data_IF_686047626539
#
_entry.id   IF_686047626539
#
_cell.length_a   1.000
_cell.length_b   1.000
_cell.length_c   1.000
_cell.angle_alpha   90.00
_cell.angle_beta   90.00
_cell.angle_gamma   90.00
#
_symmetry.space_group_name_H-M   'P 1'
#
loop_
_entity.id
_entity.type
_entity.pdbx_description
1 polymer ?
#
# COMPACT_ATOMS: atom_id res chain seq x y z
N UNK A 1 -0.28 29.67 10.55
CA UNK A 1 0.74 29.86 10.02
C UNK A 1 0.47 31.08 9.68
N UNK A 2 1.47 32.49 10.26
CA UNK A 2 1.28 33.41 9.84
C UNK A 2 2.45 33.32 8.61
N UNK A 3 1.84 34.32 7.06
CA UNK A 3 2.52 34.38 6.63
C UNK A 3 3.07 35.70 6.23
N UNK A 4 4.49 35.81 7.15
CA UNK A 4 4.91 37.09 6.72
C UNK A 4 6.32 37.21 5.50
N UNK A 5 5.37 38.58 4.98
CA UNK A 5 6.64 38.44 3.95
C UNK A 5 7.80 38.91 4.63
N UNK A 6 9.32 38.50 4.64
CA UNK A 6 10.78 38.59 4.80
C UNK A 6 10.39 39.66 3.91
N UNK A 7 10.57 41.34 3.98
CA UNK A 7 11.86 41.95 3.54
C UNK A 7 12.57 42.02 4.03
N UNK A 8 14.24 41.42 3.13
CA UNK A 8 15.21 41.55 3.75
C UNK A 8 15.77 42.98 3.16
N UNK A 9 17.03 43.46 3.93
CA UNK A 9 17.82 44.57 3.98
C UNK A 9 17.72 44.63 2.41
N UNK A 10 18.57 45.34 1.44
CA UNK A 10 18.93 45.77 0.46
C UNK A 10 20.31 45.77 0.41
N UNK A 11 20.57 45.80 1.60
CA UNK A 11 22.53 45.36 1.69
C UNK A 11 22.63 43.57 1.63
N UNK A 12 21.83 43.13 2.07
CA UNK A 12 21.68 41.60 1.80
C UNK A 12 21.84 40.87 0.62
N UNK A 13 23.31 40.73 -0.19
CA UNK A 13 23.17 40.61 -1.56
C UNK A 13 23.94 38.58 -1.51
N UNK A 14 24.02 37.96 -0.51
CA UNK A 14 25.18 36.70 -0.44
C UNK A 14 24.15 36.10 0.20
N UNK A 15 24.48 34.36 0.65
CA UNK A 15 24.23 33.59 1.63
C UNK A 15 24.72 33.86 2.72
N UNK A 16 26.19 34.40 2.27
CA UNK A 16 26.90 34.67 3.73
C UNK A 16 26.22 35.97 4.47
N UNK A 17 25.87 37.01 3.88
CA UNK A 17 25.02 38.33 4.38
C UNK A 17 24.32 37.72 5.18
N UNK A 18 23.19 36.77 4.20
CA UNK A 18 21.81 36.17 4.91
C UNK A 18 22.38 35.96 6.89
N UNK A 19 23.37 34.62 6.52
CA UNK A 19 23.58 33.77 7.45
C UNK A 19 24.08 34.74 8.72
N UNK A 20 24.90 35.81 8.39
CA UNK A 20 25.24 36.79 9.39
C UNK A 20 24.24 37.73 10.07
N UNK A 21 23.42 37.82 9.27
CA UNK A 21 22.38 38.95 9.35
C UNK A 21 21.93 38.68 11.19
N UNK A 22 22.17 40.11 11.89
CA UNK A 22 21.13 39.92 12.70
C UNK A 22 19.83 40.35 12.62
N UNK A 23 19.22 40.62 12.08
CA UNK A 23 17.75 40.63 11.47
C UNK A 23 17.31 38.96 10.77
N UNK A 24 18.10 37.91 11.03
CA UNK A 24 18.17 36.88 10.07
C UNK A 24 18.63 35.51 10.69
N UNK A 25 18.30 35.88 12.29
CA UNK A 25 18.21 35.06 13.54
C UNK A 25 17.12 34.13 14.21
N UNK A 26 17.05 32.59 13.94
CA UNK A 26 15.97 31.97 14.58
C UNK A 26 14.46 31.50 13.90
N UNK A 27 14.84 32.42 12.33
CA UNK A 27 13.35 32.05 11.70
C UNK A 27 13.67 30.70 10.87
N UNK A 28 12.39 29.44 10.39
CA UNK A 28 12.11 28.57 9.82
C UNK A 28 11.52 29.31 8.27
N UNK A 29 12.76 28.88 7.59
CA UNK A 29 12.34 29.47 5.76
C UNK A 29 11.44 27.94 5.28
N UNK A 30 10.69 27.98 4.59
CA UNK A 30 10.17 27.20 4.39
C UNK A 30 9.98 27.85 2.54
N UNK A 31 10.86 26.77 1.27
CA UNK A 31 10.92 27.40 0.14
C UNK A 31 10.30 26.10 -0.63
N UNK A 32 9.21 26.36 -1.64
CA UNK A 32 8.96 25.84 -2.43
C UNK A 32 8.62 26.01 -3.65
N UNK A 33 8.86 25.38 -4.95
CA UNK A 33 8.04 26.04 -6.05
C UNK A 33 9.60 26.16 -7.17
N UNK A 34 10.84 25.62 -6.83
CA UNK A 34 11.82 26.07 -7.30
C UNK A 34 11.87 26.09 -8.90
N UNK A 35 12.25 26.68 -9.98
CA UNK A 35 12.26 26.02 -10.95
C UNK A 35 13.46 25.29 -11.42
N UNK A 36 13.30 24.08 -12.13
CA UNK A 36 14.99 23.21 -12.04
C UNK A 36 15.53 24.06 -12.55
N UNK A 37 15.48 25.18 -13.89
CA UNK A 37 17.03 25.99 -14.07
C UNK A 37 17.22 26.89 -13.37
N UNK A 38 16.86 27.15 -11.79
CA UNK A 38 16.99 27.95 -10.96
C UNK A 38 17.89 27.03 -9.66
N UNK A 39 17.93 25.86 -10.11
CA UNK A 39 18.16 25.05 -8.72
C UNK A 39 19.63 24.99 -8.58
N UNK A 40 20.66 25.30 -9.20
CA UNK A 40 22.37 25.56 -9.38
C UNK A 40 23.01 26.57 -8.99
N UNK A 41 21.70 28.04 -8.49
CA UNK A 41 22.16 28.51 -7.64
C UNK A 41 21.69 28.49 -6.29
N UNK A 42 20.56 27.85 -6.02
CA UNK A 42 20.16 27.38 -4.60
C UNK A 42 20.58 26.36 -3.80
N UNK A 43 21.68 25.80 -5.10
CA UNK A 43 22.35 24.98 -4.22
C UNK A 43 23.53 25.60 -3.81
N UNK A 44 24.25 26.23 -5.12
CA UNK A 44 25.29 26.89 -4.36
C UNK A 44 24.86 28.11 -3.13
N UNK A 45 23.74 28.10 -3.07
CA UNK A 45 23.36 29.07 -2.08
C UNK A 45 22.86 28.46 -0.68
N UNK A 46 22.69 27.58 -0.50
CA UNK A 46 22.66 26.62 0.42
C UNK A 46 23.87 25.87 0.95
N UNK A 47 25.09 25.53 0.17
CA UNK A 47 26.11 25.30 0.57
C UNK A 47 26.86 26.78 1.15
N UNK A 48 26.83 28.13 0.75
CA UNK A 48 27.50 29.18 1.16
C UNK A 48 27.29 29.00 2.45
N UNK A 49 25.59 28.93 3.00
CA UNK A 49 24.68 29.88 3.78
C UNK A 49 25.07 28.50 4.80
N UNK A 50 25.21 27.19 4.24
CA UNK A 50 25.66 26.29 5.81
C UNK A 50 26.98 26.27 5.96
N UNK A 51 28.08 26.81 5.13
CA UNK A 51 29.09 27.02 5.51
C UNK A 51 29.63 28.69 6.28
N UNK A 52 28.56 29.26 6.06
CA UNK A 52 28.65 30.69 7.21
C UNK A 52 27.96 30.37 8.24
N UNK A 53 27.11 29.17 8.15
CA UNK A 53 26.19 29.29 9.89
C UNK A 53 26.88 28.67 10.61
N UNK A 54 28.02 27.76 10.30
CA UNK A 54 28.58 26.88 11.50
C UNK A 54 29.48 27.55 12.27
N UNK A 55 29.62 29.29 12.11
CA UNK A 55 30.17 30.26 13.02
C UNK A 55 29.45 30.71 13.92
N UNK A 56 28.52 30.36 14.07
CA UNK A 56 26.65 30.56 14.91
C UNK A 56 26.78 29.33 15.68
N UNK A 57 25.93 29.29 16.95
CA UNK A 57 25.62 28.52 18.10
C UNK A 57 24.26 27.92 17.59
N UNK A 58 23.48 27.10 17.36
CA UNK A 58 22.62 26.16 16.90
C UNK A 58 21.50 26.82 16.98
N UNK A 59 21.16 27.20 18.01
CA UNK A 59 19.58 28.31 18.49
C UNK A 59 20.06 29.63 17.83
N UNK A 60 20.89 30.40 17.25
CA UNK A 60 21.38 31.71 16.53
C UNK A 60 21.24 31.07 15.13
N UNK A 61 20.79 29.90 14.06
CA UNK A 61 20.78 29.83 13.24
C UNK A 61 19.79 29.87 12.79
N UNK A 62 19.09 30.43 11.54
CA UNK A 62 17.78 30.28 10.87
C UNK A 62 17.83 28.89 10.04
N UNK A 63 16.80 28.35 9.65
CA UNK A 63 16.87 27.07 9.19
C UNK A 63 16.10 27.24 8.17
N UNK A 64 16.97 27.01 6.59
CA UNK A 64 16.08 26.70 5.38
C UNK A 64 15.71 25.51 5.27
N UNK A 65 13.90 24.87 4.95
CA UNK A 65 13.60 23.71 4.34
C UNK A 65 13.21 24.11 3.06
N UNK A 66 13.98 23.23 2.15
CA UNK A 66 13.84 23.74 0.62
C UNK A 66 13.38 22.43 -0.08
N UNK A 67 12.41 22.56 -0.61
CA UNK A 67 12.06 21.27 -1.54
C UNK A 67 12.62 21.21 -3.19
N UNK A 68 13.53 20.69 -3.20
CA UNK A 68 14.15 20.39 -4.21
C UNK A 68 13.12 19.66 -5.29
N UNK A 69 13.26 20.38 -6.03
CA UNK A 69 12.44 19.77 -7.81
C UNK A 69 12.89 18.23 -7.93
N UNK A 70 12.23 17.66 -8.49
CA UNK A 70 12.64 16.20 -8.67
C UNK A 70 13.59 16.13 -9.58
N UNK A 71 13.31 16.75 -10.67
CA UNK A 71 14.65 16.64 -12.19
C UNK A 71 16.00 17.16 -11.60
N UNK A 72 16.27 17.24 -9.93
CA UNK A 72 17.50 17.74 -9.65
C UNK A 72 18.04 16.62 -8.57
N UNK A 73 17.04 15.64 -7.90
CA UNK A 73 17.79 14.41 -7.27
C UNK A 73 18.81 14.52 -7.26
N UNK A 74 19.73 14.05 -8.62
CA UNK A 74 21.22 13.59 -8.91
C UNK A 74 22.41 14.68 -9.14
N UNK A 75 21.68 15.87 -8.73
CA UNK A 75 22.56 16.99 -8.52
C UNK A 75 22.36 18.22 -7.00
N UNK A 76 21.73 17.53 -5.64
CA UNK A 76 21.66 17.82 -4.84
C UNK A 76 22.83 18.40 -4.30
N UNK A 77 23.12 19.29 -3.16
CA UNK A 77 24.30 19.62 -2.29
C UNK A 77 24.84 18.53 -1.75
N UNK A 78 26.03 18.63 -1.27
CA UNK A 78 26.80 17.62 -0.52
C UNK A 78 26.69 18.04 1.27
N UNK A 79 26.36 16.78 1.65
CA UNK A 79 25.49 16.87 2.54
C UNK A 79 26.82 16.93 3.81
N UNK A 80 26.48 18.05 5.03
CA UNK A 80 27.19 18.53 5.70
C UNK A 80 26.78 18.76 7.12
N UNK A 81 27.72 19.06 8.15
CA UNK A 81 27.10 19.37 9.31
C UNK A 81 26.01 20.56 9.86
N UNK A 82 25.86 21.42 8.64
CA UNK A 82 25.31 22.33 8.79
C UNK A 82 23.91 22.19 7.48
N UNK A 83 23.86 21.41 6.51
CA UNK A 83 23.36 20.82 5.80
C UNK A 83 22.97 19.62 5.46
N UNK A 84 21.50 18.86 6.20
CA UNK A 84 20.89 17.86 6.01
C UNK A 84 20.43 17.56 4.51
N UNK A 85 20.18 16.51 3.76
CA UNK A 85 19.52 15.83 2.51
C UNK A 85 18.46 14.94 2.99
N UNK A 86 17.71 15.48 3.61
CA UNK A 86 16.14 15.01 3.69
C UNK A 86 15.56 13.80 2.42
N UNK A 87 15.69 12.73 2.13
CA UNK A 87 14.71 12.29 1.26
C UNK A 87 13.18 11.93 1.87
N UNK A 88 11.79 12.79 1.27
CA UNK A 88 11.01 12.72 1.32
C UNK A 88 10.57 11.64 0.54
N UNK A 89 10.34 10.09 1.69
CA UNK A 89 10.35 8.84 0.48
C UNK A 89 8.57 8.70 0.33
N UNK A 90 7.86 9.47 1.06
CA UNK A 90 6.28 9.08 1.48
C UNK A 90 6.70 7.28 2.64
N UNK A 91 7.47 7.70 3.57
CA UNK A 91 7.14 6.46 4.41
C UNK A 91 6.01 6.04 4.57
N UNK A 92 5.32 5.30 3.63
CA UNK A 92 4.06 4.58 3.54
C UNK A 92 4.17 2.99 3.92
N UNK A 93 3.77 2.32 5.07
CA UNK A 93 4.34 1.07 5.35
C UNK A 93 3.07 0.46 4.43
N UNK A 94 3.21 -0.90 3.73
CA UNK A 94 2.18 -1.66 3.31
C UNK A 94 0.63 -1.57 4.76
N UNK A 95 1.23 -1.62 5.56
CA UNK A 95 0.24 -0.92 6.70
C UNK A 95 -0.67 0.76 6.71
N UNK A 96 0.36 1.13 6.34
CA UNK A 96 0.10 2.64 6.02
C UNK A 96 -0.95 2.78 5.18
N UNK A 97 -0.89 1.99 4.13
CA UNK A 97 -1.69 2.34 3.09
C UNK A 97 -2.72 1.54 3.04
N UNK A 98 -2.91 0.30 3.24
CA UNK A 98 -4.19 -0.66 3.71
C UNK A 98 -4.72 -0.01 5.05
N UNK A 99 -4.66 1.34 5.90
CA UNK A 99 -5.24 1.75 6.69
C UNK A 99 -5.90 3.29 6.19
N UNK A 100 -5.17 3.46 5.16
CA UNK A 100 -5.80 5.03 4.47
C UNK A 100 -6.70 4.23 3.55
N UNK A 101 -6.39 2.98 3.02
CA UNK A 101 -7.61 2.38 1.83
C UNK A 101 -8.44 1.99 2.89
N UNK A 102 -8.60 1.56 3.84
CA UNK A 102 -9.78 0.94 5.09
C UNK A 102 -10.42 2.40 4.90
N UNK A 103 -9.70 3.31 5.37
CA UNK A 103 -10.74 4.63 5.60
C UNK A 103 -11.14 5.44 4.33
N UNK A 104 -10.87 5.53 3.46
CA UNK A 104 -11.51 5.37 2.02
C UNK A 104 -12.65 4.81 1.56
N UNK A 105 -12.16 3.32 1.40
CA UNK A 105 -13.49 2.65 1.27
C UNK A 105 -14.62 2.45 2.49
N UNK A 106 -14.59 3.11 3.73
CA UNK A 106 -15.49 3.15 5.04
C UNK A 106 -16.40 4.58 4.54
N UNK A 107 -15.28 5.26 4.12
CA UNK A 107 -16.48 6.78 3.21
C UNK A 107 -17.34 6.34 1.86
N UNK A 108 -16.76 5.19 1.35
CA UNK A 108 -17.69 4.74 0.13
C UNK A 108 -18.82 4.20 0.35
N UNK A 109 -18.39 3.29 0.87
CA UNK A 109 -19.41 1.91 1.20
C UNK A 109 -20.12 1.42 2.15
N UNK A 110 -21.29 2.58 2.56
CA UNK A 110 -22.06 2.55 3.42
C UNK A 110 -22.88 0.78 3.17
N UNK A 111 -22.54 -0.37 4.21
CA UNK A 111 -23.56 -1.11 3.95
C UNK A 111 -22.76 -2.92 3.64
N UNK A 112 -21.62 -2.34 3.02
CA UNK A 112 -21.04 -3.82 2.70
C UNK A 112 -20.47 -4.29 3.79
N UNK A 113 -20.05 -5.60 3.25
CA UNK A 113 -19.67 -7.01 4.60
C UNK A 113 -18.73 -6.18 4.94
N UNK A 114 -17.95 -6.43 6.37
CA UNK A 114 -16.57 -6.56 6.58
C UNK A 114 -15.26 -6.79 5.75
N UNK A 115 -16.10 -8.18 5.50
CA UNK A 115 -14.55 -9.25 5.22
C UNK A 115 -14.56 -8.09 3.44
N UNK A 116 -15.40 -8.06 2.53
CA UNK A 116 -15.20 -7.27 1.35
C UNK A 116 -15.20 -5.91 1.30
N UNK A 117 -15.39 -5.06 2.55
CA UNK A 117 -14.29 -4.13 2.56
C UNK A 117 -12.95 -4.13 3.22
N UNK A 118 -12.81 -4.91 4.00
CA UNK A 118 -11.11 -5.29 4.20
C UNK A 118 -10.47 -6.06 3.15
N UNK A 119 -10.76 -6.61 2.42
CA UNK A 119 -10.37 -7.43 0.70
C UNK A 119 -10.11 -5.82 0.11
N UNK A 120 -11.10 -5.48 0.08
CA UNK A 120 -10.93 -4.30 -1.10
C UNK A 120 -9.87 -3.17 -0.90
N UNK A 121 -9.86 -3.08 0.68
CA UNK A 121 -8.92 -2.26 0.94
C UNK A 121 -7.48 -2.98 0.72
N UNK A 122 -7.28 -4.22 0.74
CA UNK A 122 -6.10 -5.06 0.67
C UNK A 122 -5.84 -5.24 -0.82
N UNK A 123 -6.56 -5.06 -1.59
CA UNK A 123 -6.40 -4.79 -2.97
C UNK A 123 -5.89 -3.72 -3.71
N UNK A 124 -6.32 -2.46 -3.34
CA UNK A 124 -5.85 -1.28 -3.14
C UNK A 124 -4.79 -0.69 -2.71
N UNK A 125 -4.65 -1.76 -1.42
CA UNK A 125 -2.79 -1.20 -1.09
C UNK A 125 -1.98 -2.33 -2.21
N UNK A 126 -2.12 -3.41 -2.22
CA UNK A 126 -1.30 -4.06 -3.10
C UNK A 126 -1.47 -3.23 -4.51
N UNK A 127 -2.59 -3.21 -4.95
CA UNK A 127 -1.99 -2.13 -6.07
C UNK A 127 -1.16 -1.06 -6.37
N UNK A 128 -1.65 -0.19 -5.44
CA UNK A 128 -1.22 0.94 -5.26
C UNK A 128 0.02 1.13 -4.48
N UNK A 129 0.58 0.39 -3.56
CA UNK A 129 2.46 0.00 -2.75
C UNK A 129 2.36 1.52 -2.14
N UNK A 130 2.79 2.46 -3.07
CA UNK A 130 3.10 3.78 -2.06
C UNK A 130 2.91 4.94 -3.17
N UNK A 131 2.34 4.74 -3.95
CA UNK A 131 1.28 5.55 -4.62
C UNK A 131 -0.10 5.96 -3.48
N UNK A 132 -0.32 7.23 -3.10
CA UNK A 132 -1.52 7.22 -2.55
C UNK A 132 -2.32 7.92 -2.96
N UNK A 133 -1.95 8.59 -4.57
CA UNK A 133 -3.15 9.01 -5.51
C UNK A 133 -3.77 7.78 -6.13
N UNK A 134 -2.91 7.05 -6.53
CA UNK A 134 -3.66 5.74 -7.16
C UNK A 134 -4.23 4.84 -6.23
N UNK A 135 -3.98 5.01 -4.81
CA UNK A 135 -4.48 4.47 -3.61
C UNK A 135 -5.97 4.83 -3.47
N UNK A 136 -6.21 6.33 -3.65
CA UNK A 136 -7.33 7.59 -3.49
C UNK A 136 -8.46 7.09 -4.68
N UNK A 137 -7.62 6.49 -6.24
CA UNK A 137 -8.61 6.26 -7.09
C UNK A 137 -8.85 4.79 -7.50
N UNK A 138 -8.08 4.04 -7.12
CA UNK A 138 -8.81 2.71 -7.17
C UNK A 138 -9.67 2.26 -6.03
N UNK A 139 -9.82 2.89 -4.79
CA UNK A 139 -10.89 3.19 -3.47
C UNK A 139 -11.85 3.63 -4.38
N UNK A 140 -11.87 4.11 -5.22
CA UNK A 140 -13.66 4.73 -5.98
C UNK A 140 -14.17 3.21 -7.03
N UNK A 141 -13.43 2.39 -7.22
CA UNK A 141 -13.46 1.36 -7.89
C UNK A 141 -14.46 0.28 -6.81
N UNK A 142 -15.48 -0.42 -7.44
CA UNK A 142 -16.06 -1.79 -7.11
C UNK A 142 -14.69 -2.89 -6.96
N UNK A 143 -15.26 -3.75 -5.84
CA UNK A 143 -14.00 -4.62 -6.20
C UNK A 143 -13.88 -5.56 -6.70
N UNK A 144 -15.03 -5.91 -7.39
CA UNK A 144 -15.11 -6.52 -8.96
C UNK A 144 -14.03 -6.05 -9.90
N UNK A 145 -14.15 -4.82 -9.81
CA UNK A 145 -12.96 -4.12 -11.09
C UNK A 145 -12.03 -4.33 -10.40
N UNK A 146 -11.60 -4.26 -9.07
CA UNK A 146 -10.30 -4.44 -8.30
C UNK A 146 -9.58 -5.91 -9.08
N UNK A 147 -10.37 -7.13 -8.82
CA UNK A 147 -9.91 -8.26 -9.11
C UNK A 147 -9.25 -8.42 -10.78
N UNK A 148 -9.59 -7.15 -11.68
CA UNK A 148 -8.97 -7.27 -13.05
C UNK A 148 -8.84 -5.98 -13.68
N UNK A 149 -7.62 -5.15 -12.74
CA UNK A 149 -6.97 -3.99 -13.05
C UNK A 149 -6.84 -3.12 -14.10
N UNK A 150 -6.02 -4.36 -15.17
CA UNK A 150 -5.35 -3.79 -15.95
C UNK A 150 -6.17 -2.13 -16.48
N UNK A 151 -7.28 -2.23 -17.35
CA UNK A 151 -7.99 -1.11 -17.52
C UNK A 151 -8.09 0.25 -16.63
N UNK A 152 -7.61 -0.09 -15.21
CA UNK A 152 -7.68 0.78 -14.24
C UNK A 152 -6.42 1.22 -14.39
N UNK A 153 -5.46 0.73 -14.36
CA UNK A 153 -4.07 0.54 -14.38
C UNK A 153 -3.14 1.43 -15.83
N UNK A 154 -4.13 0.73 -16.88
CA UNK A 154 -3.48 1.27 -17.82
C UNK A 154 -4.01 2.90 -18.01
N UNK A 155 -5.05 3.34 -17.99
CA UNK A 155 -5.93 4.53 -17.89
C UNK A 155 -5.72 5.81 -16.84
N UNK A 156 -4.97 5.25 -15.46
CA UNK A 156 -4.63 5.94 -14.41
C UNK A 156 -2.65 6.55 -15.32
N UNK A 157 -2.10 4.94 -15.79
CA UNK A 157 -0.35 5.49 -16.91
C UNK A 157 -0.98 6.13 -17.83
N UNK A 158 -1.43 6.44 -18.38
CA UNK A 158 -1.99 7.22 -19.12
C UNK A 158 -1.78 9.09 -19.19
N UNK A 159 -3.29 8.85 -17.87
CA UNK A 159 -3.08 10.19 -17.32
C UNK A 159 -1.68 10.65 -16.42
N UNK A 160 -1.13 10.08 -16.43
CA UNK A 160 0.28 10.38 -15.72
C UNK A 160 0.64 10.90 -16.69
N UNK A 161 1.20 10.60 -18.18
CA UNK A 161 1.86 10.86 -19.18
C UNK A 161 3.21 9.46 -19.10
N UNK A 162 3.00 8.31 -18.65
CA UNK A 162 3.64 7.50 -18.43
C UNK A 162 3.89 6.06 -19.62
N UNK A 163 4.64 5.89 -20.37
CA UNK A 163 4.77 5.11 -21.36
C UNK A 163 6.09 4.62 -21.56
N UNK A 164 6.09 3.50 -21.91
CA UNK A 164 7.61 2.72 -22.26
C UNK A 164 9.12 3.45 -22.12
N UNK A 165 8.95 4.51 -22.21
CA UNK A 165 10.21 5.59 -22.53
C UNK A 165 10.03 6.50 -21.46
N UNK A 166 9.12 6.60 -21.13
CA UNK A 166 8.94 7.92 -19.38
C UNK A 166 9.42 7.11 -18.35
N UNK A 167 9.85 5.93 -17.98
CA UNK A 167 10.61 5.59 -16.68
C UNK A 167 12.19 5.93 -16.65
N UNK A 168 12.31 7.03 -16.06
CA UNK A 168 13.97 6.86 -15.44
C UNK A 168 14.06 5.66 -14.31
N UNK A 169 15.24 5.51 -13.81
CA UNK A 169 15.74 4.47 -12.65
C UNK A 169 15.65 4.89 -11.72
N UNK A 170 14.96 4.28 -10.71
CA UNK A 170 14.90 4.95 -9.19
C UNK A 170 13.64 5.29 -8.97
N UNK A 171 13.91 6.13 -7.26
CA UNK A 171 12.89 6.76 -7.15
C UNK A 171 11.98 8.55 -7.13
N UNK A 172 13.28 8.77 -8.09
CA UNK A 172 12.76 10.10 -8.42
C UNK A 172 12.15 10.22 -9.64
N UNK A 173 11.84 9.37 -10.55
CA UNK A 173 10.91 9.22 -11.50
C UNK A 173 9.57 8.43 -11.14
N UNK A 174 9.83 7.93 -9.44
CA UNK A 174 8.48 7.62 -9.09
C UNK A 174 8.35 5.81 -9.67
N UNK A 175 9.15 4.96 -10.44
CA UNK A 175 9.11 4.36 -10.73
C UNK A 175 9.56 3.02 -9.75
N UNK A 176 9.91 3.35 -8.76
CA UNK A 176 10.61 2.56 -7.43
C UNK A 176 10.32 3.05 -5.93
N UNK A 177 9.58 2.40 -4.90
CA UNK A 177 10.20 3.32 -3.70
C UNK A 177 10.55 1.85 -2.51
N UNK A 178 11.30 2.36 -1.55
CA UNK A 178 11.34 1.46 -0.59
C UNK A 178 10.16 1.28 0.00
N UNK A 179 9.42 0.62 0.22
CA UNK A 179 8.33 -0.38 1.48
C UNK A 179 8.77 -0.94 2.47
N UNK A 180 8.64 -0.75 3.65
CA UNK A 180 9.05 -2.25 4.28
C UNK A 180 10.49 -2.61 4.27
N UNK A 181 11.50 -1.60 3.95
CA UNK A 181 12.78 -1.78 3.77
C UNK A 181 13.13 -2.66 2.55
N UNK A 182 11.98 -3.12 1.79
CA UNK A 182 12.36 -3.44 0.20
C UNK A 182 11.77 -2.58 -0.70
N UNK A 183 12.82 -2.62 -1.63
CA UNK A 183 12.48 -1.90 -3.10
C UNK A 183 11.13 -2.33 -3.87
N UNK A 184 10.51 -1.52 -3.76
CA UNK A 184 9.14 -2.36 -4.98
C UNK A 184 8.67 -1.60 -5.92
N UNK A 185 8.71 -2.00 -6.86
CA UNK A 185 8.38 -0.66 -8.14
C UNK A 185 7.05 -0.71 -7.97
N UNK A 186 6.92 0.20 -8.66
CA UNK A 186 5.09 1.09 -9.61
C UNK A 186 4.57 -0.02 -10.40
N UNK A 187 3.27 -0.49 -9.63
CA UNK A 187 2.73 -1.63 -10.53
C UNK A 187 1.99 -1.35 -11.99
N UNK A 188 2.19 0.22 -12.18
CA UNK A 188 2.04 0.86 -13.20
C UNK A 188 3.58 0.68 -14.19
N UNK A 189 4.91 0.73 -13.61
CA UNK A 189 5.97 0.42 -14.56
C UNK A 189 6.10 -0.92 -14.46
N UNK A 190 5.40 -1.52 -14.29
CA UNK A 190 5.46 -3.35 -14.55
C UNK A 190 4.50 -3.31 -15.26
N UNK A 191 3.70 -2.92 -15.55
CA UNK A 191 2.30 -3.09 -16.62
C UNK A 191 3.12 -2.60 -17.67
N UNK A 192 3.25 -1.53 -17.99
CA UNK A 192 4.16 -0.37 -19.31
C UNK A 192 5.31 -1.27 -19.54
N UNK A 193 6.58 -1.57 -18.89
CA UNK A 193 7.65 -2.15 -19.52
C UNK A 193 7.25 -3.85 -19.97
N UNK A 194 5.78 -4.00 -20.01
CA UNK A 194 5.91 -5.67 -20.30
C UNK A 194 6.16 -6.56 -19.14
N UNK A 195 6.65 -6.19 -18.23
CA UNK A 195 6.78 -7.31 -17.04
C UNK A 195 6.45 -7.75 -16.20
N UNK A 196 5.37 -8.46 -17.19
CA UNK A 196 4.58 -9.41 -15.95
C UNK A 196 3.26 -9.43 -15.32
N UNK A 197 2.19 -10.04 -16.08
CA UNK A 197 0.84 -9.83 -15.68
C UNK A 197 1.06 -10.63 -14.49
N UNK A 198 1.96 -12.29 -14.25
CA UNK A 198 2.06 -12.68 -13.37
C UNK A 198 2.30 -11.52 -12.05
N UNK A 199 3.35 -10.23 -12.24
CA UNK A 199 3.04 -9.17 -10.83
C UNK A 199 2.11 -8.86 -10.60
N UNK A 200 1.31 -8.24 -11.39
CA UNK A 200 -0.21 -8.04 -10.81
C UNK A 200 -1.26 -9.13 -10.14
N UNK A 201 -1.17 -9.95 -10.84
CA UNK A 201 -1.63 -11.67 -10.18
C UNK A 201 -1.23 -12.27 -8.66
N UNK A 202 0.14 -11.88 -8.39
CA UNK A 202 0.53 -12.19 -7.46
C UNK A 202 0.72 -11.02 -6.20
N UNK A 203 0.18 -10.01 -6.69
CA UNK A 203 0.11 -8.64 -5.66
C UNK A 203 -1.99 -9.03 -5.30
N UNK A 204 -2.50 -9.29 -6.51
CA UNK A 204 -4.34 -9.33 -6.32
C UNK A 204 -3.98 -10.47 -5.27
N UNK A 205 -3.45 -11.73 -5.40
CA UNK A 205 -3.33 -13.08 -4.42
C UNK A 205 -2.70 -12.62 -3.39
N UNK A 206 -1.56 -11.86 -2.74
CA UNK A 206 -1.55 -11.40 -1.68
C UNK A 206 -2.50 -10.79 -1.13
N UNK A 207 -3.24 -9.87 -1.62
CA UNK A 207 -4.50 -9.41 -1.03
C UNK A 207 -5.26 -10.25 -0.64
N UNK A 208 -5.78 -11.26 -1.36
CA UNK A 208 -6.79 -12.12 -1.14
C UNK A 208 -6.42 -13.20 -0.30
N UNK A 209 -4.90 -13.80 -0.09
CA UNK A 209 -4.61 -14.59 1.06
C UNK A 209 -4.64 -13.89 2.46
N UNK A 210 -3.84 -12.75 2.51
CA UNK A 210 -3.93 -11.87 4.10
C UNK A 210 -5.31 -11.61 4.89
N UNK A 211 -6.40 -11.75 3.92
CA UNK A 211 -8.08 -11.67 4.08
C UNK A 211 -8.46 -12.81 3.97
N UNK A 212 -8.44 -13.53 3.06
CA UNK A 212 -9.73 -14.83 2.87
C UNK A 212 -9.44 -16.24 3.45
N UNK A 213 -8.44 -16.59 3.81
CA UNK A 213 -7.31 -17.60 4.66
C UNK A 213 -7.64 -17.35 5.99
N UNK A 214 -7.73 -16.13 6.93
CA UNK A 214 -8.49 -15.97 8.20
C UNK A 214 -9.40 -16.42 8.35
N UNK A 215 -10.27 -15.64 7.09
CA UNK A 215 -11.96 -15.74 7.06
C UNK A 215 -12.12 -17.34 6.97
N UNK A 216 -11.81 -17.89 5.75
CA UNK A 216 -12.43 -19.44 5.57
C UNK A 216 -11.28 -20.27 6.97
N UNK A 217 -11.06 -19.74 7.66
CA UNK A 217 -10.56 -20.92 8.78
C UNK A 217 -11.11 -20.63 9.71
N UNK A 218 -11.80 -19.33 10.18
CA UNK A 218 -12.79 -19.09 10.88
C UNK A 218 -14.01 -20.22 10.47
N UNK A 219 -14.23 -19.59 9.20
CA UNK A 219 -15.75 -20.73 8.70
C UNK A 219 -15.63 -21.91 9.33
N UNK A 220 -14.41 -22.56 8.75
CA UNK A 220 -14.33 -23.81 9.31
C UNK A 220 -14.39 -24.17 10.69
N UNK A 221 -13.61 -23.60 11.71
CA UNK A 221 -14.18 -23.43 13.16
C UNK A 221 -15.30 -24.10 13.22
N UNK A 222 -16.35 -22.68 12.69
CA UNK A 222 -17.64 -22.61 12.92
C UNK A 222 -18.46 -23.53 12.51
N UNK A 223 -18.44 -24.31 11.43
CA UNK A 223 -19.05 -25.55 11.17
C UNK A 223 -18.20 -26.25 11.26
N UNK A 224 -17.48 -26.88 12.06
CA UNK A 224 -16.90 -27.59 12.79
C UNK A 224 -17.90 -27.88 14.31
N UNK A 225 -17.68 -26.33 15.33
CA UNK A 225 -18.82 -26.35 16.01
C UNK A 225 -20.23 -26.77 15.46
N UNK A 226 -20.42 -26.41 14.96
CA UNK A 226 -22.43 -26.57 14.52
C UNK A 226 -22.27 -27.85 13.88
N UNK A 227 -21.73 -28.69 13.07
CA UNK A 227 -21.82 -29.73 12.46
C UNK A 227 -20.59 -31.42 12.80
N UNK A 228 -19.75 -31.20 13.86
CA UNK A 228 -18.89 -32.05 14.26
C UNK A 228 -19.50 -33.02 15.34
N UNK A 229 -20.94 -33.14 15.42
CA UNK A 229 -21.45 -34.61 16.21
C UNK A 229 -21.99 -34.85 15.12
N UNK A 230 -22.03 -34.40 13.65
CA UNK A 230 -22.36 -35.38 12.31
C UNK A 230 -21.07 -36.06 11.80
N UNK A 231 -19.95 -35.61 12.50
CA UNK A 231 -18.54 -35.96 11.89
C UNK A 231 -17.95 -37.37 12.62
N UNK A 232 -17.70 -38.57 11.54
CA UNK A 232 -17.20 -39.46 11.96
C UNK A 232 -15.59 -39.57 12.16
N UNK A 233 -14.71 -39.97 13.20
CA UNK A 233 -13.53 -40.14 13.80
C UNK A 233 -13.59 -41.71 13.91
N UNK A 234 -12.35 -42.17 13.42
CA UNK A 234 -11.28 -41.62 13.09
C UNK A 234 -11.45 -42.23 11.62
N UNK A 235 -10.93 -40.61 11.06
CA UNK A 235 -10.76 -40.51 9.40
C UNK A 235 -9.72 -40.87 8.60
N UNK A 236 -10.23 -41.89 8.19
CA UNK A 236 -9.30 -42.29 7.06
C UNK A 236 -8.72 -41.64 6.21
N UNK A 237 -7.43 -40.99 5.82
CA UNK A 237 -7.34 -40.32 4.73
C UNK A 237 -5.67 -40.84 3.81
N UNK A 238 -4.97 -40.53 2.69
CA UNK A 238 -4.26 -41.00 2.42
C UNK A 238 -2.90 -40.65 3.02
N UNK A 239 -2.36 -40.04 3.83
CA UNK A 239 -1.81 -39.45 4.92
C UNK A 239 -1.72 -40.51 6.26
N UNK A 240 -2.88 -41.41 6.33
CA UNK A 240 -3.17 -41.54 7.82
C UNK A 240 -4.48 -41.67 8.35
N UNK A 241 -4.60 -42.13 9.74
CA UNK A 241 -5.52 -41.47 10.68
C UNK A 241 -5.70 -39.87 11.48
N UNK A 242 -7.11 -39.59 10.88
CA UNK A 242 -7.53 -38.62 11.78
C UNK A 242 -7.76 -38.67 12.96
N UNK A 243 -7.60 -38.67 14.26
CA UNK A 243 -8.54 -38.60 15.52
C UNK A 243 -9.28 -37.56 15.87
N UNK A 244 -8.56 -36.24 15.97
CA UNK A 244 -9.06 -35.11 16.26
C UNK A 244 -10.01 -34.18 15.22
N UNK A 245 -11.41 -33.73 15.54
CA UNK A 245 -12.46 -33.80 14.77
C UNK A 245 -11.60 -31.91 14.18
N UNK A 246 -10.21 -31.42 15.31
CA UNK A 246 -9.78 -30.28 14.93
C UNK A 246 -8.88 -30.49 13.49
N UNK A 247 -8.16 -31.52 13.62
CA UNK A 247 -7.71 -31.70 12.21
C UNK A 247 -7.99 -32.09 11.23
N UNK A 248 -9.20 -31.98 11.27
CA UNK A 248 -10.31 -31.99 9.67
C UNK A 248 -9.70 -30.63 9.02
N UNK A 249 -9.46 -31.11 7.62
CA UNK A 249 -9.75 -30.05 6.86
C UNK A 249 -11.25 -29.40 5.83
N UNK A 250 -10.96 -28.28 5.40
CA UNK A 250 -12.16 -28.42 4.70
C UNK A 250 -13.00 -29.73 4.03
N UNK A 251 -12.63 -30.15 3.60
CA UNK A 251 -12.65 -31.15 2.14
C UNK A 251 -12.95 -32.36 2.64
N UNK A 252 -12.05 -32.79 3.90
CA UNK A 252 -12.49 -33.80 4.92
C UNK A 252 -14.50 -33.56 5.58
N UNK A 253 -14.48 -31.97 6.15
CA UNK A 253 -15.80 -31.66 6.29
C UNK A 253 -16.72 -32.25 5.10
N UNK A 254 -16.57 -31.77 3.93
CA UNK A 254 -17.27 -31.39 2.84
C UNK A 254 -17.89 -33.24 2.14
N UNK A 255 -16.43 -34.16 2.38
CA UNK A 255 -16.85 -34.95 2.55
C UNK A 255 -18.19 -35.77 3.33
N UNK A 256 -18.13 -35.81 4.65
CA UNK A 256 -18.80 -36.12 5.57
C UNK A 256 -19.85 -35.79 5.82
N UNK A 257 -19.95 -34.33 5.57
CA UNK A 257 -21.48 -33.75 5.65
C UNK A 257 -22.35 -33.59 3.79
N UNK A 258 -21.89 -33.64 3.30
CA UNK A 258 -22.50 -33.68 2.37
C UNK A 258 -23.73 -35.17 1.78
N UNK A 259 -24.54 -34.33 1.56
CA UNK A 259 -25.79 -35.58 1.67
C UNK A 259 -26.52 -35.60 2.95
N UNK A 260 -26.36 -35.40 3.77
CA UNK A 260 -26.20 -35.95 5.17
C UNK A 260 -27.55 -35.25 5.93
N UNK A 261 -28.44 -35.83 6.59
CA UNK A 261 -29.59 -35.70 6.89
C UNK A 261 -29.42 -34.65 8.43
N UNK A 262 -29.87 -33.37 8.47
CA UNK A 262 -29.54 -32.35 9.57
C UNK A 262 -28.63 -31.32 8.99
N UNK A 263 -27.86 -31.23 7.87
CA UNK A 263 -27.29 -30.40 7.58
C UNK A 263 -27.45 -29.66 6.18
N UNK A 264 -27.97 -28.39 7.01
CA UNK A 264 -28.25 -27.48 5.71
C UNK A 264 -27.81 -27.28 4.03
N UNK A 265 -28.24 -27.46 3.11
CA UNK A 265 -27.77 -27.24 1.47
C UNK A 265 -26.98 -26.37 1.87
N UNK A 266 -27.76 -25.03 2.00
CA UNK A 266 -26.74 -23.94 2.25
C UNK A 266 -25.37 -23.80 2.69
N UNK A 267 -25.24 -24.54 3.69
CA UNK A 267 -23.84 -25.11 4.17
C UNK A 267 -22.71 -25.82 3.52
N UNK A 268 -23.33 -27.00 2.75
CA UNK A 268 -22.75 -27.51 1.97
C UNK A 268 -22.27 -26.49 0.97
N UNK A 269 -22.78 -26.06 0.45
CA UNK A 269 -22.45 -24.90 -0.78
C UNK A 269 -21.19 -24.01 -0.41
N UNK A 270 -21.69 -23.59 1.22
CA UNK A 270 -20.21 -22.87 1.80
C UNK A 270 -19.14 -23.46 1.86
N UNK A 271 -19.39 -25.46 2.01
CA UNK A 271 -18.09 -25.62 2.24
C UNK A 271 -17.43 -26.43 1.40
N UNK A 272 -17.74 -26.08 -0.42
CA UNK A 272 -17.62 -26.41 -1.39
C UNK A 272 -16.87 -25.31 -1.87
N UNK A 273 -17.17 -23.84 -1.73
CA UNK A 273 -16.84 -22.92 -1.91
C UNK A 273 -15.56 -22.57 -1.17
N UNK A 274 -15.64 -22.74 0.31
CA UNK A 274 -14.50 -22.33 1.28
C UNK A 274 -13.36 -23.14 0.77
N UNK A 275 -13.56 -24.82 0.23
CA UNK A 275 -12.62 -26.26 -0.19
C UNK A 275 -12.16 -25.32 -1.39
N UNK A 276 -12.92 -24.84 -2.18
CA UNK A 276 -12.43 -24.62 -3.66
C UNK A 276 -11.27 -23.11 -3.39
N UNK A 277 -11.82 -22.05 -2.37
CA UNK A 277 -11.07 -20.85 -2.44
C UNK A 277 -9.69 -21.15 -1.45
N UNK A 278 -9.73 -21.48 -0.38
CA UNK A 278 -8.73 -22.44 0.30
C UNK A 278 -7.86 -23.11 -0.96
N UNK A 279 -8.11 -24.23 -1.92
CA UNK A 279 -7.42 -24.88 -2.55
C UNK A 279 -6.59 -23.71 -3.69
N UNK A 280 -7.21 -22.93 -4.34
CA UNK A 280 -6.80 -22.13 -5.16
C UNK A 280 -5.99 -21.10 -4.54
N UNK A 281 -6.19 -20.36 -3.21
CA UNK A 281 -4.91 -19.98 -2.69
C UNK A 281 -3.71 -20.38 -2.38
N UNK A 282 -3.83 -21.39 -1.61
CA UNK A 282 -2.80 -22.10 -1.97
C UNK A 282 -2.01 -22.48 -2.78
N UNK A 283 -2.44 -22.85 -4.01
CA UNK A 283 -1.89 -23.07 -5.02
C UNK A 283 -1.13 -21.93 -6.08
N UNK A 284 -1.47 -20.30 -5.17
CA UNK A 284 -1.41 -19.32 -5.80
C UNK A 284 -2.12 -18.82 -7.11
N UNK A 285 -3.25 -19.56 -7.02
CA UNK A 285 -4.43 -18.99 -7.77
C UNK A 285 -5.31 -17.96 -6.96
N UNK A 286 -6.09 -17.17 -8.36
CA UNK A 286 -7.16 -15.81 -7.49
C UNK A 286 -8.39 -16.73 -7.29
N UNK A 287 -9.00 -16.21 -6.07
CA UNK A 287 -10.62 -16.70 -5.88
C UNK A 287 -11.55 -15.53 -7.01
N UNK A 288 -12.26 -16.11 -7.76
CA UNK A 288 -13.33 -15.18 -7.96
C UNK A 288 -14.41 -14.64 -7.47
N UNK A 289 -14.85 -13.13 -7.55
CA UNK A 289 -15.68 -12.66 -6.88
C UNK A 289 -16.76 -13.09 -6.65
N UNK A 290 -18.05 -13.93 -7.41
CA UNK A 290 -18.56 -14.59 -6.43
C UNK A 290 -18.40 -15.80 -5.81
N UNK A 291 -17.34 -16.24 -5.74
CA UNK A 291 -17.06 -17.02 -4.39
C UNK A 291 -16.81 -16.38 -3.49
N UNK A 292 -16.38 -15.20 -3.36
CA UNK A 292 -15.45 -14.50 -2.46
C UNK A 292 -17.04 -13.63 -1.46
N UNK A 293 -18.10 -13.12 -2.03
CA UNK A 293 -19.35 -12.86 -1.68
C UNK A 293 -19.93 -14.03 -1.08
N UNK A 294 -20.06 -15.28 -1.81
CA UNK A 294 -20.84 -16.23 -1.31
C UNK A 294 -19.83 -16.61 0.18
N UNK A 295 -18.35 -16.62 0.37
CA UNK A 295 -18.02 -16.28 1.51
C UNK A 295 -18.33 -15.35 2.61
N UNK A 296 -18.39 -13.99 2.09
CA UNK A 296 -19.03 -12.59 2.97
C UNK A 296 -20.26 -13.07 3.07
N UNK A 297 -21.24 -13.80 2.94
CA UNK A 297 -22.59 -13.70 2.62
C UNK A 297 -22.99 -14.43 4.52
N UNK A 298 -22.20 -15.60 4.23
CA UNK A 298 -22.60 -16.61 5.17
C UNK A 298 -22.03 -16.73 6.37
N UNK A 299 -21.39 -15.44 6.77
CA UNK A 299 -21.11 -15.35 8.32
C UNK A 299 -22.46 -16.21 8.77
N UNK A 300 -21.81 -17.04 9.41
CA UNK A 300 -22.94 -18.00 10.32
C UNK A 300 -22.67 -17.03 12.12
N UNK A 301 -23.87 -16.93 12.39
CA UNK A 301 -24.04 -15.36 13.69
C UNK A 301 -22.91 -16.16 14.84
N UNK A 302 -22.28 -15.29 15.26
CA UNK A 302 -21.47 -15.06 16.30
C UNK A 302 -22.17 -15.85 17.01
N UNK A 303 -21.55 -16.82 18.18
CA UNK A 303 -22.05 -16.98 19.47
C UNK A 303 -22.94 -16.71 20.47
#
# INVERSE_FOLDING_TARGET
MIRERLRLEPSIVSAVDVARSAAFIGYLVWVDGIPPGDWSRWSVFLEEYANASRSRGEHERSIFCVQAPPAVAGSLPRQDVALGIELWRDVVTQLDLFLFSLQLSSLQTVGERPLLQRLHAALVSELAVFDGILAARLAECTTAELLDPEALLEDYAASRGWHETTWGQGWASGAEAIVDGQPIPHVCADLVNGREARAIEQRLWRAQVSILFPAIEEQRIRLLRRYGAFVRLPWRTAFGEIHDVHDLELGHLLKQLHGRHGVRSEHVRLLECLAKARNALAHIELVDFESIKTIAATGLPPP
#
